data_IF_524176350874
#
_entry.id   IF_524176350874
#
_cell.length_a   1.000
_cell.length_b   1.000
_cell.length_c   1.000
_cell.angle_alpha   90.00
_cell.angle_beta   90.00
_cell.angle_gamma   90.00
#
_symmetry.space_group_name_H-M   'P 1'
#
loop_
_entity.id
_entity.type
_entity.pdbx_description
1 polymer ?
#
# COMPACT_ATOMS: atom_id res chain seq x y z
N UNK A 1 18.26 -1.68 -20.46
CA UNK A 1 17.73 -2.37 -21.42
C UNK A 1 16.23 -1.97 -21.79
N UNK A 2 15.88 -1.62 -22.36
CA UNK A 2 14.41 -1.92 -22.98
C UNK A 2 14.00 -2.80 -24.38
N UNK A 3 14.23 -3.84 -24.28
CA UNK A 3 13.70 -4.92 -25.14
C UNK A 3 12.55 -4.20 -26.11
N UNK A 4 12.35 -4.60 -27.86
CA UNK A 4 10.92 -4.03 -28.00
C UNK A 4 9.91 -4.64 -27.57
N UNK A 5 10.04 -6.04 -26.91
CA UNK A 5 8.52 -5.90 -26.31
C UNK A 5 7.83 -5.43 -25.59
N UNK A 6 8.12 -4.42 -25.26
CA UNK A 6 7.27 -3.32 -24.45
C UNK A 6 6.53 -2.49 -25.11
N UNK A 7 6.97 -2.38 -26.04
CA UNK A 7 6.67 -0.93 -26.90
C UNK A 7 5.22 -0.94 -27.09
N UNK A 8 4.51 0.41 -26.67
CA UNK A 8 3.15 0.32 -27.18
C UNK A 8 1.62 -0.30 -25.73
N UNK A 9 2.76 -0.84 -25.05
CA UNK A 9 1.57 -1.75 -23.66
C UNK A 9 2.05 -0.85 -22.30
N UNK A 10 0.43 -1.01 -21.88
CA UNK A 10 -0.03 -0.60 -21.06
C UNK A 10 -0.11 -2.07 -19.71
N UNK A 11 0.73 -1.61 -18.51
CA UNK A 11 0.78 -2.81 -17.36
C UNK A 11 0.33 -2.35 -16.21
N UNK A 12 -0.47 -2.98 -15.29
CA UNK A 12 -1.25 -3.00 -14.30
C UNK A 12 -0.36 -3.38 -13.44
N UNK A 13 0.49 -2.74 -12.24
CA UNK A 13 1.83 -3.36 -11.84
C UNK A 13 0.93 -3.42 -10.16
N UNK A 14 0.61 -4.56 -9.39
CA UNK A 14 0.36 -4.85 -8.47
C UNK A 14 1.55 -6.00 -7.64
N UNK A 15 1.78 -5.77 -5.97
CA UNK A 15 1.69 -6.80 -6.01
C UNK A 15 1.20 -7.83 -5.74
N UNK A 16 1.38 -9.37 -4.92
CA UNK A 16 1.31 -10.76 -5.16
C UNK A 16 -0.06 -10.89 -4.32
N UNK A 17 -0.23 -10.07 -3.19
CA UNK A 17 -1.27 -9.82 -2.25
C UNK A 17 -2.08 -8.60 -2.36
N UNK A 18 -3.88 -8.89 -2.06
CA UNK A 18 -4.73 -8.37 -2.25
C UNK A 18 -4.75 -8.22 -0.06
N UNK A 19 -4.06 -6.55 0.13
CA UNK A 19 -4.25 -6.62 1.76
C UNK A 19 -5.25 -5.72 1.96
N UNK A 20 -5.74 -5.72 3.04
CA UNK A 20 -6.63 -4.72 3.97
C UNK A 20 -5.58 -3.77 4.99
N UNK A 21 -5.55 -2.58 5.57
CA UNK A 21 -4.90 -1.89 5.95
C UNK A 21 -4.47 -2.67 7.65
N UNK A 22 -6.02 -3.73 7.98
CA UNK A 22 -5.59 -4.42 9.43
C UNK A 22 -4.43 -5.49 8.87
N UNK A 23 -4.08 -6.21 7.76
CA UNK A 23 -3.19 -7.03 6.94
C UNK A 23 -1.83 -6.33 7.32
N UNK A 24 -1.47 -5.07 7.25
CA UNK A 24 -0.99 -4.42 7.17
C UNK A 24 -0.12 -4.10 8.25
N UNK A 25 -0.79 -3.91 9.22
CA UNK A 25 -0.69 -3.79 10.41
C UNK A 25 -0.38 -4.69 11.03
N UNK A 26 -0.76 -6.10 10.58
CA UNK A 26 -0.15 -7.34 11.15
C UNK A 26 1.10 -7.52 10.64
N UNK A 27 1.03 -7.31 9.31
CA UNK A 27 2.72 -7.70 8.88
C UNK A 27 3.76 -6.61 9.81
N UNK A 28 3.52 -5.57 9.73
CA UNK A 28 4.37 -4.13 10.30
C UNK A 28 4.92 -5.29 11.89
N UNK A 29 3.49 -5.50 12.66
CA UNK A 29 4.13 -5.73 14.13
C UNK A 29 4.45 -7.40 13.94
N UNK A 30 4.54 -8.32 13.14
CA UNK A 30 5.38 -9.60 12.87
C UNK A 30 6.68 -8.91 12.76
N UNK A 31 6.69 -8.12 11.62
CA UNK A 31 8.24 -7.75 11.05
C UNK A 31 8.84 -6.86 12.22
N UNK A 32 8.29 -6.23 13.22
CA UNK A 32 9.10 -4.51 13.92
C UNK A 32 9.02 -5.29 15.08
N UNK A 33 8.61 -6.59 15.79
CA UNK A 33 7.99 -6.83 17.19
C UNK A 33 7.00 -6.34 18.07
N UNK A 34 6.74 -5.07 17.54
CA UNK A 34 6.21 -3.48 18.20
C UNK A 34 4.55 -3.80 17.78
N UNK A 35 3.65 -3.82 18.95
CA UNK A 35 2.35 -3.75 18.37
C UNK A 35 1.70 -2.49 17.79
N UNK A 36 1.56 -2.78 16.49
CA UNK A 36 1.45 -1.88 15.35
C UNK A 36 -0.64 -2.46 15.13
N UNK A 37 -1.55 -1.68 15.64
CA UNK A 37 -2.84 -1.78 15.06
C UNK A 37 -3.38 -0.53 14.22
N UNK A 38 -4.19 -1.17 12.81
CA UNK A 38 -4.92 -0.25 12.54
C UNK A 38 -6.18 0.54 13.11
N UNK A 39 -6.64 1.60 12.95
CA UNK A 39 -8.02 2.38 13.42
C UNK A 39 -8.83 3.18 12.62
N UNK A 40 -9.41 2.02 11.91
CA UNK A 40 -10.46 2.92 11.17
C UNK A 40 -11.20 3.78 11.82
N UNK A 41 -11.25 5.07 11.45
CA UNK A 41 -11.57 6.07 11.86
C UNK A 41 -12.38 6.48 10.96
N UNK A 42 -13.73 7.59 11.10
CA UNK A 42 -14.49 8.16 10.69
C UNK A 42 -13.48 9.49 9.62
N UNK A 43 -14.37 9.45 8.11
CA UNK A 43 -13.77 10.06 7.14
C UNK A 43 -13.45 11.58 7.92
N UNK A 44 -13.99 12.26 8.23
CA UNK A 44 -14.08 13.46 8.84
C UNK A 44 -13.23 13.75 10.48
N UNK A 45 -13.06 12.53 10.85
CA UNK A 45 -11.94 12.64 12.14
C UNK A 45 -10.42 12.41 11.64
N UNK A 46 -10.18 11.45 10.55
CA UNK A 46 -9.20 11.43 9.64
C UNK A 46 -8.68 12.33 9.05
N UNK A 47 -9.82 13.31 8.65
CA UNK A 47 -9.48 14.39 8.10
C UNK A 47 -9.21 15.62 9.12
N UNK A 48 -9.50 15.39 10.14
CA UNK A 48 -9.09 16.79 11.17
C UNK A 48 -7.63 16.40 12.02
N UNK A 49 -7.00 15.15 11.85
CA UNK A 49 -5.63 14.96 12.24
C UNK A 49 -4.74 15.03 10.86
N UNK A 50 -5.05 15.15 9.76
CA UNK A 50 -4.40 15.95 8.76
C UNK A 50 -4.28 17.77 8.11
N UNK A 51 -5.33 17.78 8.94
CA UNK A 51 -5.51 19.43 8.88
C UNK A 51 -4.00 20.42 9.14
N UNK A 52 -3.73 20.88 8.10
CA UNK A 52 -2.31 21.80 8.43
C UNK A 52 -1.39 20.94 8.09
N UNK A 53 -1.43 19.69 7.77
CA UNK A 53 -0.45 18.82 7.28
C UNK A 53 0.02 18.74 6.04
N UNK A 54 -1.24 19.00 5.49
CA UNK A 54 -1.66 18.78 4.07
C UNK A 54 -2.82 20.21 3.44
N UNK A 55 -2.00 20.58 1.63
CA UNK A 55 -2.97 20.78 1.28
C UNK A 55 -4.35 21.09 1.24
N UNK A 56 -5.49 21.57 1.34
CA UNK A 56 -7.13 21.25 0.94
C UNK A 56 -6.96 19.86 -0.42
N UNK A 57 -6.12 20.48 -1.33
CA UNK A 57 -7.11 19.43 -2.84
C UNK A 57 -6.30 18.07 -2.05
N UNK A 58 -5.09 17.75 -1.52
CA UNK A 58 -4.80 16.51 -1.33
C UNK A 58 -5.40 16.44 0.12
N UNK A 59 -5.73 16.47 0.77
CA UNK A 59 -6.32 16.25 1.78
C UNK A 59 -7.67 15.83 1.45
N UNK A 60 -8.79 16.25 0.26
CA UNK A 60 -10.03 15.67 -0.36
C UNK A 60 -9.68 14.64 -1.39
N UNK A 61 -8.75 14.86 -2.15
CA UNK A 61 -7.93 13.70 -2.82
C UNK A 61 -8.07 12.04 -1.57
N UNK A 62 -7.03 12.34 -0.68
CA UNK A 62 -6.70 11.41 0.70
C UNK A 62 -7.89 10.48 0.89
N UNK A 63 -9.17 11.43 1.31
CA UNK A 63 -10.53 10.99 1.77
C UNK A 63 -11.13 10.18 1.00
N UNK A 64 -11.00 10.74 -0.14
CA UNK A 64 -11.23 10.11 -1.35
C UNK A 64 -10.97 8.84 -1.75
N UNK A 65 -9.72 8.44 -1.65
CA UNK A 65 -8.55 7.16 -2.15
C UNK A 65 -8.84 6.08 -0.76
N UNK A 66 -9.17 6.84 0.34
CA UNK A 66 -9.40 5.55 1.74
C UNK A 66 -11.00 5.13 1.56
N UNK A 67 -11.86 6.12 0.88
CA UNK A 67 -13.22 5.62 0.57
C UNK A 67 -13.41 4.34 -0.65
N UNK A 68 -12.36 5.03 -1.70
CA UNK A 68 -11.99 3.49 -2.56
C UNK A 68 -11.63 2.54 -2.08
N UNK A 69 -10.41 2.38 -1.17
CA UNK A 69 -9.99 1.58 -0.48
C UNK A 69 -11.01 0.42 0.11
N UNK A 70 -11.82 1.12 1.39
CA UNK A 70 -12.87 0.55 2.17
C UNK A 70 -14.01 -0.36 1.33
N UNK A 71 -14.12 0.04 0.07
CA UNK A 71 -15.18 -0.26 -0.71
C UNK A 71 -14.49 -1.23 -1.69
N UNK A 72 -12.83 -1.81 -1.12
CA UNK A 72 -12.17 -2.67 -1.97
C UNK A 72 -11.83 -2.81 -3.51
N UNK A 73 -12.17 -1.28 -3.93
CA UNK A 73 -11.99 -0.90 -5.34
C UNK A 73 -10.62 -1.53 -5.88
N UNK A 74 -9.41 -0.96 -4.86
CA UNK A 74 -8.20 -1.18 -5.20
C UNK A 74 -7.69 -3.20 -4.64
N UNK A 75 -8.12 -3.65 -4.30
CA UNK A 75 -7.97 -5.28 -4.68
C UNK A 75 -7.84 -5.64 -5.45
N UNK A 76 -7.61 -5.58 -6.33
CA UNK A 76 -7.16 -6.22 -8.05
C UNK A 76 -5.61 -6.45 -7.46
N UNK A 77 -5.21 -7.89 -7.34
CA UNK A 77 -4.14 -8.46 -8.34
C UNK A 77 -4.09 -8.35 -9.42
N UNK A 78 -2.91 -8.72 -10.08
CA UNK A 78 -2.00 -8.87 -11.17
C UNK A 78 -0.65 -9.73 -11.30
N UNK A 79 -0.57 -10.67 -11.85
CA UNK A 79 0.84 -11.91 -12.19
C UNK A 79 1.56 -10.73 -13.08
N UNK A 80 1.44 -9.47 -13.49
CA UNK A 80 2.47 -9.14 -14.58
C UNK A 80 3.83 -8.64 -14.22
N UNK A 81 4.28 -8.02 -13.15
CA UNK A 81 5.32 -8.46 -12.51
C UNK A 81 6.11 -9.43 -12.91
N UNK A 82 5.69 -10.41 -12.49
CA UNK A 82 6.27 -12.36 -12.85
C UNK A 82 6.43 -12.13 -14.44
N UNK A 83 5.07 -11.70 -15.05
CA UNK A 83 5.29 -12.10 -16.42
C UNK A 83 6.35 -11.17 -16.95
N UNK A 84 6.76 -10.04 -16.70
CA UNK A 84 7.59 -9.07 -17.34
C UNK A 84 9.04 -9.47 -17.09
N UNK A 85 9.41 -9.38 -15.58
CA UNK A 85 10.52 -10.07 -14.82
C UNK A 85 10.92 -11.15 -14.47
N UNK A 86 10.43 -12.42 -14.72
CA UNK A 86 10.70 -13.69 -14.33
C UNK A 86 10.81 -14.07 -13.25
N UNK A 87 10.48 -12.95 -12.29
CA UNK A 87 10.37 -13.23 -10.44
C UNK A 87 8.88 -13.11 -10.00
N UNK A 88 8.48 -13.63 -9.12
CA UNK A 88 7.36 -13.57 -8.14
C UNK A 88 7.08 -11.96 -7.85
N UNK A 89 6.35 -10.86 -7.72
CA UNK A 89 5.88 -9.74 -7.17
C UNK A 89 6.24 -10.05 -5.84
N UNK A 90 7.48 -8.92 -5.04
CA UNK A 90 7.56 -9.09 -3.59
C UNK A 90 6.00 -8.87 -3.22
N UNK A 91 6.12 -9.61 -1.90
CA UNK A 91 5.39 -9.72 -0.85
C UNK A 91 5.40 -8.41 -0.24
N UNK A 92 4.25 -7.97 1.00
CA UNK A 92 4.58 -7.02 1.55
C UNK A 92 5.17 -7.31 3.21
N UNK A 93 5.14 -9.13 3.40
CA UNK A 93 6.11 -9.16 4.30
C UNK A 93 7.30 -9.26 4.33
N UNK A 94 7.94 -9.52 2.79
CA UNK A 94 9.40 -9.44 2.84
C UNK A 94 9.57 -7.90 2.51
N UNK A 95 8.95 -6.96 2.13
CA UNK A 95 9.05 -5.48 2.19
C UNK A 95 9.33 -5.07 3.87
N UNK A 96 8.15 -5.35 4.70
CA UNK A 96 8.26 -5.02 5.81
C UNK A 96 9.12 -5.80 6.67
N UNK A 97 9.76 -6.43 6.44
CA UNK A 97 11.04 -7.33 7.37
C UNK A 97 12.17 -6.80 6.79
N UNK A 98 12.14 -6.23 5.68
CA UNK A 98 13.70 -5.79 5.01
C UNK A 98 13.77 -4.50 5.44
N UNK A 99 13.15 -3.37 5.66
CA UNK A 99 12.60 -1.97 5.90
C UNK A 99 12.11 -1.94 7.94
N UNK A 100 12.32 -3.11 8.19
CA UNK A 100 11.44 -3.01 10.02
C UNK A 100 12.58 -2.12 10.25
N UNK A 101 13.45 -1.87 10.86
CA UNK A 101 14.34 -1.10 11.15
C UNK A 101 13.61 0.17 10.99
N UNK A 102 13.23 0.82 10.14
CA UNK A 102 12.59 1.73 9.82
C UNK A 102 11.55 2.36 10.51
N UNK A 103 10.56 1.47 10.44
CA UNK A 103 9.35 1.26 11.65
C UNK A 103 9.38 1.36 12.94
N UNK A 104 10.60 1.07 13.60
CA UNK A 104 10.73 0.71 14.66
C UNK A 104 11.40 2.92 15.22
N UNK A 105 10.43 3.61 16.05
CA UNK A 105 11.10 4.59 16.37
C UNK A 105 12.10 4.49 17.53
N UNK A 106 13.18 5.48 17.65
CA UNK A 106 14.12 5.63 18.72
C UNK A 106 13.49 5.65 20.34
#
# INVERSE_FOLDING_TARGET
MTQSGHLGKTYTLTGPDSLTHQDIATSLTRATRSQITFSDVEPAQFGQYLQGILPSWQLDGLLEDYAHYRRGEAARTTNTVTEITGKTGRSFDEFATEFSAEFVGY
#
